data_IF_352621193818
#
_entry.id   IF_352621193818
#
_cell.length_a   1.000
_cell.length_b   1.000
_cell.length_c   1.000
_cell.angle_alpha   90.00
_cell.angle_beta   90.00
_cell.angle_gamma   90.00
#
_symmetry.space_group_name_H-M   'P 1'
#
loop_
_entity.id
_entity.type
_entity.pdbx_description
1 polymer ?
#
# COMPACT_ATOMS: atom_id res chain seq x y z
N UNK A 1 -27.08 -2.50 25.78
CA UNK A 1 -26.77 -2.69 24.43
C UNK A 1 -25.15 -3.17 24.37
N UNK A 2 -25.14 -4.22 24.08
CA UNK A 2 -23.75 -4.65 23.70
C UNK A 2 -22.75 -3.99 22.86
N UNK A 3 -21.41 -3.29 23.44
CA UNK A 3 -20.97 -3.17 21.82
C UNK A 3 -19.90 -4.18 21.57
N UNK A 4 -20.36 -4.40 20.08
CA UNK A 4 -19.78 -5.59 19.47
C UNK A 4 -18.36 -4.68 18.96
N UNK A 5 -17.22 -5.23 19.73
CA UNK A 5 -15.93 -5.04 19.97
C UNK A 5 -15.58 -5.87 19.24
N UNK A 6 -15.76 -5.48 17.83
CA UNK A 6 -14.87 -5.88 16.57
C UNK A 6 -13.04 -6.07 16.89
N UNK A 7 -13.26 -7.86 16.98
CA UNK A 7 -11.47 -8.13 17.33
C UNK A 7 -11.26 -8.69 16.10
N UNK A 8 -9.88 -8.06 14.99
CA UNK A 8 -9.66 -8.58 13.99
C UNK A 8 -8.72 -9.51 14.13
N UNK A 9 -8.51 -10.04 15.36
CA UNK A 9 -7.42 -11.42 15.31
C UNK A 9 -7.52 -11.70 16.92
N UNK A 10 -7.95 -13.25 17.60
CA UNK A 10 -7.54 -13.52 18.82
C UNK A 10 -5.86 -14.20 19.03
N UNK A 11 -5.16 -14.02 17.94
CA UNK A 11 -3.61 -13.95 18.31
C UNK A 11 -3.43 -13.28 19.39
N UNK A 12 -2.63 -13.08 20.65
CA UNK A 12 -2.08 -13.12 21.48
C UNK A 12 -1.22 -11.89 20.93
N UNK A 13 -0.38 -12.27 19.75
CA UNK A 13 1.04 -11.30 19.61
C UNK A 13 0.09 -10.01 19.19
N UNK A 14 -1.11 -9.28 18.78
CA UNK A 14 -1.68 -8.93 18.18
C UNK A 14 -2.78 -7.81 19.18
N UNK A 15 -2.61 -8.17 20.48
CA UNK A 15 -3.57 -7.93 21.30
C UNK A 15 -2.85 -6.59 22.25
N UNK A 16 -3.68 -4.89 22.63
CA UNK A 16 -2.94 -4.06 22.99
C UNK A 16 -3.77 -3.05 21.87
N UNK A 17 -2.60 -2.28 21.61
CA UNK A 17 -2.54 -0.87 20.42
C UNK A 17 -2.25 -1.21 19.55
N UNK A 18 -1.25 -1.99 19.54
CA UNK A 18 -0.39 -3.03 17.76
C UNK A 18 -1.96 -3.57 17.31
N UNK A 19 -2.97 -3.66 17.70
CA UNK A 19 -4.10 -4.60 16.80
C UNK A 19 -4.46 -3.49 15.62
N UNK A 20 -4.74 -2.07 15.86
CA UNK A 20 -4.90 -1.08 14.64
C UNK A 20 -3.91 -1.09 13.84
N UNK A 21 -3.16 -1.75 13.92
CA UNK A 21 -2.32 -2.35 12.66
C UNK A 21 -3.63 -3.01 11.33
N UNK A 22 -4.37 -4.02 11.85
CA UNK A 22 -5.32 -4.23 11.02
C UNK A 22 -6.49 -3.28 10.67
N UNK A 23 -6.63 -2.45 11.59
CA UNK A 23 -7.56 -1.43 11.45
C UNK A 23 -6.70 -0.58 10.03
N UNK A 24 -5.76 -0.23 9.70
CA UNK A 24 -5.05 0.89 8.97
C UNK A 24 -4.79 0.08 7.54
N UNK A 25 -5.06 -1.39 8.14
CA UNK A 25 -4.66 -2.25 6.62
C UNK A 25 -5.77 -2.41 5.64
N UNK A 26 -7.21 -2.52 6.47
CA UNK A 26 -8.31 -2.49 6.05
C UNK A 26 -8.31 -0.79 5.60
N UNK A 27 -8.15 0.51 6.33
CA UNK A 27 -8.55 1.63 5.51
C UNK A 27 -7.59 2.13 4.79
N UNK A 28 -6.58 1.67 4.51
CA UNK A 28 -5.51 1.68 3.69
C UNK A 28 -6.29 1.00 1.91
N UNK A 29 -6.96 -0.60 2.42
CA UNK A 29 -7.17 -1.39 0.98
C UNK A 29 -8.80 -0.48 0.82
N UNK A 30 -9.52 0.27 1.57
CA UNK A 30 -10.33 0.99 1.35
C UNK A 30 -9.93 2.45 0.34
N UNK A 31 -9.28 2.47 1.05
CA UNK A 31 -8.54 3.82 -0.16
C UNK A 31 -8.04 3.26 -1.73
N UNK A 32 -7.58 2.24 -1.73
CA UNK A 32 -7.02 1.79 -2.65
C UNK A 32 -8.23 1.32 -3.61
N UNK A 33 -9.78 1.15 -3.52
CA UNK A 33 -10.65 1.48 -4.44
C UNK A 33 -10.56 2.61 -5.33
N UNK A 34 -11.08 3.80 -4.90
CA UNK A 34 -11.16 5.08 -5.84
C UNK A 34 -9.61 5.14 -6.55
N UNK A 35 -8.84 5.21 -5.58
CA UNK A 35 -7.19 4.80 -6.84
C UNK A 35 -7.10 4.33 -7.56
N UNK A 36 -7.77 2.95 -7.52
CA UNK A 36 -8.50 2.03 -9.32
C UNK A 36 -9.44 3.04 -9.55
N UNK A 37 -9.98 3.51 -9.73
CA UNK A 37 -11.25 4.10 -10.03
C UNK A 37 -10.73 5.04 -11.26
N UNK A 38 -9.35 6.10 -10.51
CA UNK A 38 -8.58 7.23 -11.40
C UNK A 38 -7.58 6.50 -12.17
N UNK A 39 -6.80 5.15 -11.81
CA UNK A 39 -5.86 4.58 -13.03
C UNK A 39 -6.93 3.98 -14.19
N UNK A 40 -8.25 3.63 -13.94
CA UNK A 40 -9.35 3.57 -14.71
C UNK A 40 -9.49 4.36 -15.87
N UNK A 41 -9.72 5.60 -14.83
CA UNK A 41 -10.34 6.71 -15.92
C UNK A 41 -9.01 7.42 -16.77
N UNK A 42 -7.74 7.30 -16.26
CA UNK A 42 -6.54 7.85 -17.00
C UNK A 42 -6.19 6.66 -18.26
N UNK A 43 -6.16 5.45 -17.67
CA UNK A 43 -5.95 4.76 -18.94
C UNK A 43 -7.27 4.50 -20.24
N UNK A 44 -8.72 4.77 -19.60
CA UNK A 44 -9.03 5.30 -20.49
C UNK A 44 -9.06 6.52 -21.51
N UNK A 45 -8.73 7.40 -20.93
CA UNK A 45 -8.41 9.08 -21.54
C UNK A 45 -6.99 8.75 -22.17
N UNK A 46 -6.51 8.39 -21.51
CA UNK A 46 -5.05 7.47 -22.83
C UNK A 46 -5.10 6.75 -23.87
N UNK A 47 -6.11 6.02 -24.00
CA UNK A 47 -6.61 4.97 -24.86
C UNK A 47 -7.50 6.53 -26.18
N UNK A 48 -8.20 6.83 -25.80
CA UNK A 48 -8.52 7.86 -26.28
C UNK A 48 -7.98 9.01 -27.31
N UNK A 49 -6.66 9.71 -26.23
CA UNK A 49 -6.02 10.40 -27.00
C UNK A 49 -5.20 9.90 -28.15
N UNK A 50 -4.83 8.06 -27.52
CA UNK A 50 -3.80 7.85 -28.28
C UNK A 50 -4.44 7.91 -29.77
N UNK A 51 -6.01 7.65 -29.86
CA UNK A 51 -6.61 7.37 -31.56
C UNK A 51 -6.48 8.39 -32.12
N UNK A 52 -6.89 9.81 -31.39
CA UNK A 52 -6.93 11.07 -31.95
C UNK A 52 -5.59 11.76 -32.42
N UNK A 53 -4.53 11.43 -31.37
CA UNK A 53 -3.37 12.11 -32.23
C UNK A 53 -2.62 11.29 -33.08
N UNK A 54 -3.28 9.96 -33.87
CA UNK A 54 -2.13 8.98 -34.48
C UNK A 54 -0.91 8.70 -34.01
N UNK A 55 -1.02 8.98 -32.90
CA UNK A 55 1.22 8.56 -32.40
C UNK A 55 0.97 7.55 -32.16
N UNK A 56 1.76 6.13 -32.70
CA UNK A 56 1.91 4.98 -32.36
C UNK A 56 1.59 4.63 -30.78
N UNK A 57 0.88 4.01 -30.20
CA UNK A 57 0.15 3.88 -28.78
C UNK A 57 0.94 2.67 -28.02
N UNK A 58 2.21 1.57 -28.49
CA UNK A 58 2.51 0.82 -27.85
C UNK A 58 3.45 1.36 -26.75
N UNK A 59 3.83 2.39 -26.83
CA UNK A 59 4.93 3.08 -25.80
C UNK A 59 4.43 3.60 -24.39
N UNK A 60 3.10 4.17 -24.66
CA UNK A 60 2.04 4.96 -23.84
C UNK A 60 1.80 3.90 -23.04
N UNK A 61 1.44 3.01 -23.13
CA UNK A 61 0.85 2.08 -22.30
C UNK A 61 1.80 1.00 -21.33
N UNK A 62 3.07 0.99 -22.14
CA UNK A 62 4.01 0.36 -20.69
C UNK A 62 4.22 1.05 -19.97
N UNK A 63 4.55 2.49 -20.08
CA UNK A 63 5.17 3.60 -19.03
C UNK A 63 3.63 3.53 -18.02
N UNK A 64 2.63 3.42 -18.58
CA UNK A 64 2.10 3.65 -17.72
C UNK A 64 1.77 2.41 -16.64
N UNK A 65 1.70 1.06 -16.82
CA UNK A 65 2.00 0.39 -15.85
C UNK A 65 3.52 0.28 -15.23
N UNK A 66 4.00 0.73 -15.77
CA UNK A 66 5.85 0.98 -15.00
C UNK A 66 5.61 1.62 -13.80
N UNK A 67 4.96 2.54 -13.84
CA UNK A 67 4.72 4.07 -12.91
C UNK A 67 4.14 3.27 -11.79
N UNK A 68 2.90 2.53 -11.71
CA UNK A 68 1.42 2.35 -11.11
C UNK A 68 1.76 1.11 -10.74
N UNK A 69 1.58 0.23 -12.00
CA UNK A 69 1.54 -1.32 -11.98
C UNK A 69 2.79 -2.01 -10.31
N UNK A 70 3.79 -1.32 -10.43
CA UNK A 70 5.28 -2.01 -9.80
C UNK A 70 4.81 -1.55 -8.30
N UNK A 71 3.59 -0.41 -8.02
CA UNK A 71 3.94 -0.88 -6.61
C UNK A 71 2.46 -1.22 -6.62
N UNK A 72 1.10 -1.29 -7.12
CA UNK A 72 -0.24 -2.07 -7.28
C UNK A 72 -0.58 -3.37 -6.91
N UNK A 73 0.19 -3.76 -8.56
CA UNK A 73 -0.29 -5.30 -8.56
C UNK A 73 0.71 -5.75 -7.31
N UNK A 74 2.01 -6.09 -6.48
CA UNK A 74 2.21 -6.88 -5.48
C UNK A 74 1.60 -6.68 -4.48
N UNK A 75 0.89 -5.41 -4.32
CA UNK A 75 0.00 -4.96 -2.99
C UNK A 75 -1.37 -5.47 -3.10
N UNK A 76 -1.86 -5.82 -4.12
CA UNK A 76 -2.53 -6.35 -4.34
C UNK A 76 -2.69 -7.92 -4.03
N UNK A 77 -1.71 -8.56 -4.67
CA UNK A 77 -1.31 -9.74 -4.42
C UNK A 77 -0.60 -10.63 -2.57
N UNK A 78 0.03 -9.12 -2.47
CA UNK A 78 0.03 -9.55 -0.46
C UNK A 78 -1.49 -8.87 0.15
N UNK A 79 -2.25 -7.94 -0.42
CA UNK A 79 -3.39 -8.17 0.29
C UNK A 79 -4.05 -9.15 0.42
N UNK A 80 -4.23 -10.36 -0.81
CA UNK A 80 -4.63 -11.64 -0.63
C UNK A 80 -3.85 -12.65 0.41
N UNK A 81 -2.60 -12.89 0.81
CA UNK A 81 -1.31 -12.88 1.64
C UNK A 81 -2.10 -13.28 2.78
N UNK A 82 -1.59 -11.52 3.44
CA UNK A 82 -2.86 -10.79 4.81
C UNK A 82 -4.09 -11.48 5.14
N UNK A 83 -4.67 -11.46 4.12
CA UNK A 83 -6.77 -11.71 4.35
C UNK A 83 -5.97 -13.42 5.12
N UNK A 84 -5.75 -13.89 3.92
CA UNK A 84 -5.40 -15.79 4.73
C UNK A 84 -4.78 -15.46 5.78
N UNK A 85 -3.35 -15.11 6.20
CA UNK A 85 -2.93 -15.06 6.96
C UNK A 85 -3.49 -14.57 8.55
N UNK A 86 -3.99 -13.79 8.42
CA UNK A 86 -5.48 -13.19 9.44
C UNK A 86 -6.50 -13.93 9.78
N UNK A 87 -6.88 -14.80 8.67
CA UNK A 87 -8.14 -15.51 8.95
C UNK A 87 -7.61 -17.15 9.59
N UNK A 88 -6.47 -17.24 9.58
CA UNK A 88 -5.30 -18.58 10.31
C UNK A 88 -4.81 -18.01 11.19
N UNK A 89 -4.93 -16.80 11.56
CA UNK A 89 -4.37 -16.20 12.81
C UNK A 89 -2.60 -16.73 13.12
N UNK A 90 -2.35 -16.64 11.79
CA UNK A 90 -0.38 -16.76 11.64
C UNK A 90 0.33 -15.34 10.81
N UNK A 91 -0.62 -14.45 11.11
CA UNK A 91 0.12 -13.19 10.46
C UNK A 91 1.00 -12.64 11.67
N UNK A 92 2.85 -12.81 11.27
CA UNK A 92 3.57 -12.74 12.34
C UNK A 92 4.18 -11.32 12.51
N UNK A 93 4.40 -10.88 13.53
CA UNK A 93 4.45 -9.29 13.43
C UNK A 93 6.21 -8.91 13.01
N UNK A 94 7.24 -9.71 12.70
CA UNK A 94 7.86 -9.83 11.85
C UNK A 94 7.56 -9.34 10.36
N UNK A 95 6.73 -10.58 9.50
CA UNK A 95 6.33 -10.50 8.70
C UNK A 95 5.90 -9.15 8.08
N UNK A 96 4.48 -9.20 9.13
CA UNK A 96 4.19 -7.45 9.10
C UNK A 96 4.88 -6.00 9.12
N UNK A 97 5.76 -6.18 9.90
CA UNK A 97 7.06 -5.07 9.98
C UNK A 97 7.47 -5.42 8.40
N UNK A 98 8.35 -6.23 8.14
CA UNK A 98 8.84 -6.32 6.99
C UNK A 98 8.20 -5.97 5.78
N UNK A 99 7.01 -6.33 5.46
CA UNK A 99 5.88 -6.21 4.53
C UNK A 99 5.74 -4.04 4.59
N UNK A 100 5.59 -3.91 5.59
CA UNK A 100 5.36 -2.45 5.71
C UNK A 100 6.45 -1.50 4.87
N UNK A 101 7.65 -1.93 5.45
CA UNK A 101 9.14 -1.73 5.10
C UNK A 101 8.97 -1.45 3.34
N UNK A 102 8.98 -2.62 3.09
CA UNK A 102 9.11 -3.09 1.38
C UNK A 102 7.84 -2.03 0.48
N UNK A 103 6.69 -2.63 1.22
CA UNK A 103 5.70 -1.36 0.61
C UNK A 103 5.43 -0.04 0.93
N UNK A 104 5.88 0.51 1.57
CA UNK A 104 6.05 2.08 2.17
C UNK A 104 7.21 2.24 1.21
N UNK A 105 8.54 1.90 0.71
CA UNK A 105 9.32 2.33 0.23
C UNK A 105 8.79 2.63 -1.26
N UNK A 106 8.18 1.52 -1.53
CA UNK A 106 7.94 1.11 -3.23
C UNK A 106 6.64 2.00 -3.24
N UNK A 107 5.73 2.34 -2.55
CA UNK A 107 4.85 3.14 -2.50
C UNK A 107 4.92 4.98 -2.60
N UNK A 108 6.40 4.65 -1.92
CA UNK A 108 6.83 6.62 -1.55
C UNK A 108 7.93 6.76 -3.46
N UNK A 109 8.43 5.25 -3.62
CA UNK A 109 9.01 5.77 -4.96
C UNK A 109 8.02 6.05 -6.09
N UNK A 110 6.57 5.03 -6.53
CA UNK A 110 5.88 5.67 -6.75
C UNK A 110 5.37 6.87 -7.14
N UNK A 111 4.76 7.36 -5.93
CA UNK A 111 4.45 8.50 -5.42
C UNK A 111 5.32 9.40 -6.35
N UNK A 112 6.46 9.73 -5.88
CA UNK A 112 7.77 10.07 -6.13
C UNK A 112 7.83 10.67 -7.99
N UNK A 113 7.85 9.11 -8.49
CA UNK A 113 7.96 8.98 -9.97
C UNK A 113 6.67 9.43 -10.51
N UNK A 114 5.58 9.52 -10.05
CA UNK A 114 4.38 9.90 -10.66
C UNK A 114 4.41 11.06 -10.31
N UNK A 115 4.64 12.00 -9.14
CA UNK A 115 4.80 13.52 -9.51
C UNK A 115 5.84 14.15 -10.29
N UNK A 116 7.12 13.78 -10.13
CA UNK A 116 8.42 13.90 -11.02
C UNK A 116 7.65 13.91 -12.91
N UNK A 117 7.09 12.55 -13.24
CA UNK A 117 6.83 12.40 -14.13
C UNK A 117 5.53 13.70 -15.09
N UNK A 118 4.82 14.07 -14.46
CA UNK A 118 3.71 15.10 -14.15
C UNK A 118 4.10 16.58 -14.62
N UNK A 119 5.47 16.60 -13.40
CA UNK A 119 6.33 17.89 -13.49
C UNK A 119 7.36 17.91 -14.51
N UNK A 120 7.78 16.97 -14.97
CA UNK A 120 8.75 16.81 -16.14
C UNK A 120 8.02 17.24 -17.60
N UNK A 121 7.38 17.49 -17.92
CA UNK A 121 6.36 17.50 -18.92
C UNK A 121 6.63 16.26 -20.05
N UNK A 122 7.51 15.39 -19.78
CA UNK A 122 8.12 14.40 -20.33
C UNK A 122 6.99 13.49 -21.47
N UNK A 123 5.86 13.87 -21.09
CA UNK A 123 4.84 12.62 -22.13
C UNK A 123 4.35 13.81 -22.90
N UNK A 124 5.49 13.82 -23.99
CA UNK A 124 5.30 14.33 -25.55
C UNK A 124 4.03 14.18 -26.68
N UNK A 125 2.94 13.76 -25.86
CA UNK A 125 2.00 12.72 -26.66
C UNK A 125 1.06 13.66 -26.35
N UNK A 126 1.03 14.80 -25.41
CA UNK A 126 -0.42 15.92 -26.44
C UNK A 126 0.42 16.94 -26.94
N UNK A 127 -0.34 17.40 -28.12
CA UNK A 127 -0.17 18.70 -29.37
C UNK A 127 -1.47 19.57 -28.45
N UNK A 128 -2.12 19.46 -27.21
CA UNK A 128 -2.99 20.32 -26.85
C UNK A 128 -2.66 21.02 -25.66
N UNK A 129 -2.52 21.49 -24.91
CA UNK A 129 -2.16 22.32 -23.86
C UNK A 129 -3.43 21.81 -22.49
N UNK A 130 -5.12 21.65 -23.36
CA UNK A 130 -5.94 21.35 -22.75
C UNK A 130 -5.32 19.81 -21.60
N UNK A 131 -5.16 18.92 -22.92
CA UNK A 131 -4.84 17.51 -22.60
C UNK A 131 -3.75 16.98 -21.89
N UNK A 132 -3.08 17.61 -21.69
CA UNK A 132 -1.46 18.02 -20.81
C UNK A 132 -2.14 18.35 -19.56
N UNK A 133 -3.45 19.28 -19.29
CA UNK A 133 -3.22 20.05 -17.81
C UNK A 133 -4.51 19.13 -17.33
N UNK A 134 -5.19 18.31 -17.86
CA UNK A 134 -6.01 16.92 -17.88
C UNK A 134 -5.38 15.81 -16.93
N UNK A 135 -4.18 15.95 -17.64
CA UNK A 135 -3.27 14.44 -17.80
C UNK A 135 -2.82 14.51 -16.60
N UNK A 136 -2.21 15.79 -16.21
CA UNK A 136 -1.24 16.25 -15.05
C UNK A 136 -1.89 16.08 -13.80
N UNK A 137 -3.33 17.21 -14.13
CA UNK A 137 -4.37 16.61 -12.80
C UNK A 137 -4.40 15.43 -12.30
N UNK A 138 -5.14 14.44 -13.18
CA UNK A 138 -4.75 13.05 -12.41
C UNK A 138 -3.49 12.51 -12.19
N UNK A 139 -2.61 12.56 -13.02
CA UNK A 139 -1.17 11.57 -11.93
C UNK A 139 -0.92 12.94 -10.63
N UNK A 140 -1.44 14.13 -10.49
CA UNK A 140 -1.25 14.68 -9.47
C UNK A 140 -2.19 13.77 -8.16
N UNK A 141 -3.22 14.02 -8.73
CA UNK A 141 -4.43 13.25 -8.36
C UNK A 141 -4.01 11.90 -7.16
N UNK A 142 -3.36 10.77 -8.70
CA UNK A 142 -2.88 9.97 -8.39
C UNK A 142 -1.58 9.75 -7.26
N UNK A 143 -0.65 10.52 -7.10
CA UNK A 143 0.18 10.50 -6.20
C UNK A 143 0.14 11.25 -4.91
N UNK A 144 -1.12 11.99 -4.83
CA UNK A 144 -2.08 12.27 -3.77
C UNK A 144 -2.20 11.04 -3.28
N UNK A 145 -3.12 9.80 -3.81
CA UNK A 145 -3.67 8.67 -3.24
C UNK A 145 -2.22 7.86 -2.75
N UNK A 146 -1.27 8.07 -3.67
CA UNK A 146 -0.36 7.48 -3.38
C UNK A 146 0.42 7.48 -2.27
N UNK A 147 0.90 9.02 -2.01
CA UNK A 147 1.10 9.67 -0.44
C UNK A 147 0.43 9.29 0.56
N UNK A 148 -0.87 9.32 0.43
CA UNK A 148 -1.69 8.95 1.38
C UNK A 148 -1.64 7.20 1.98
N UNK A 149 -1.17 6.66 0.73
CA UNK A 149 -1.09 5.02 1.00
C UNK A 149 0.26 4.82 1.75
N UNK A 150 0.88 5.50 1.18
CA UNK A 150 2.55 5.83 1.93
C UNK A 150 2.87 5.78 3.67
N UNK A 151 1.67 6.95 3.87
CA UNK A 151 1.65 7.27 4.88
C UNK A 151 0.83 6.40 5.91
N UNK A 152 -0.05 5.67 5.65
CA UNK A 152 -0.30 4.62 6.35
C UNK A 152 0.24 3.44 6.40
N UNK A 153 1.21 3.27 5.85
CA UNK A 153 2.64 1.99 5.72
C UNK A 153 3.24 2.39 6.70
N UNK A 154 3.84 3.95 6.89
CA UNK A 154 4.41 4.53 7.87
C UNK A 154 3.60 3.81 9.33
N UNK A 155 2.89 4.34 9.52
CA UNK A 155 2.04 4.34 10.55
C UNK A 155 1.93 3.06 10.80
N UNK A 156 1.59 1.95 10.07
CA UNK A 156 1.90 0.70 10.42
C UNK A 156 2.73 -0.11 10.35
N UNK A 157 3.60 0.52 9.45
CA UNK A 157 5.36 0.12 10.31
C UNK A 157 5.53 0.65 12.00
N UNK A 158 5.12 1.23 12.05
CA UNK A 158 5.46 1.56 13.80
C UNK A 158 4.70 1.17 14.74
N UNK A 159 2.81 0.30 14.25
CA UNK A 159 2.78 -0.92 15.15
C UNK A 159 2.63 -2.11 15.09
N UNK A 160 3.68 -2.39 13.91
CA UNK A 160 4.25 -3.53 13.60
C UNK A 160 5.61 -3.78 14.08
N UNK A 161 6.55 -3.03 14.56
CA UNK A 161 7.46 -2.42 15.39
C UNK A 161 6.99 -2.68 17.03
N UNK A 162 6.08 -2.49 17.22
CA UNK A 162 5.33 -2.59 18.92
C UNK A 162 5.19 -3.85 18.58
N UNK A 163 4.80 -4.42 17.94
CA UNK A 163 4.02 -5.68 18.03
C UNK A 163 5.24 -6.94 17.90
N UNK A 164 6.00 -6.48 17.19
CA UNK A 164 7.58 -6.89 17.26
C UNK A 164 8.46 -7.02 18.76
N UNK A 165 8.31 -6.10 19.50
CA UNK A 165 8.53 -5.70 21.10
C UNK A 165 8.22 -6.61 21.59
N UNK A 166 7.00 -6.78 21.93
CA UNK A 166 6.30 -7.19 22.43
C UNK A 166 5.87 -8.64 22.46
N UNK A 167 5.99 -9.07 21.23
CA UNK A 167 6.37 -10.58 20.90
C UNK A 167 7.90 -11.19 21.42
N UNK A 168 9.20 -10.60 21.14
CA UNK A 168 10.46 -10.40 22.05
C UNK A 168 10.31 -10.55 23.31
N UNK A 169 9.65 -9.36 24.25
CA UNK A 169 9.34 -9.25 25.61
C UNK A 169 9.14 -10.78 25.71
N UNK A 170 7.82 -11.12 25.64
CA UNK A 170 7.07 -12.64 25.57
C UNK A 170 7.95 -13.56 25.54
N UNK A 171 8.73 -13.99 24.49
CA UNK A 171 9.51 -15.25 24.53
C UNK A 171 10.42 -14.75 25.58
N UNK A 172 11.51 -13.74 25.55
CA UNK A 172 12.17 -13.82 26.89
C UNK A 172 12.12 -14.16 27.94
N UNK A 173 10.67 -14.07 28.44
CA UNK A 173 9.80 -13.95 30.10
C UNK A 173 9.70 -15.64 29.99
N UNK A 174 9.42 -16.57 28.60
CA UNK A 174 9.52 -18.06 28.82
C UNK A 174 10.89 -18.81 29.08
N UNK A 175 11.64 -17.91 28.52
CA UNK A 175 13.24 -18.59 28.88
C UNK A 175 13.52 -18.55 29.98
N UNK A 176 13.40 -17.37 30.97
CA UNK A 176 13.84 -17.65 31.97
C UNK A 176 13.03 -17.96 32.93
N UNK A 177 11.96 -18.40 33.04
CA UNK A 177 10.85 -19.28 33.61
C UNK A 177 10.99 -20.74 33.81
N UNK A 178 11.47 -20.97 32.44
CA UNK A 178 11.99 -22.87 32.41
C UNK A 178 13.37 -22.89 33.06
N UNK A 179 14.31 -22.22 33.31
CA UNK A 179 15.56 -22.55 34.10
C UNK A 179 16.10 -22.93 35.30
N UNK A 180 14.68 -22.47 36.05
CA UNK A 180 14.97 -22.65 37.73
C UNK A 180 14.45 -24.12 38.12
N UNK A 181 13.90 -25.56 36.86
CA UNK A 181 12.97 -26.66 37.28
C UNK A 181 14.26 -27.66 37.48
N UNK A 182 15.56 -27.32 36.66
CA UNK A 182 16.65 -28.16 36.66
C UNK A 182 17.92 -27.98 37.45
N UNK A 183 17.78 -27.08 38.81
CA UNK A 183 18.08 -27.24 40.04
C UNK A 183 18.22 -28.10 41.02
#
# INVERSE_FOLDING_TARGET
>A
MAQLSFKPTSDKRWQGIQRHYFTLYMIKNLLILPFVGVVIAESVSMKKWGEEDRVSNNGANVKFWERIGAALIPDVALTFVIAFGIVKQRWHPIAALVTSIVYMALWLFVTLLNALVAYSGEVVYFSEVKTLNKWQSMCYAEAGFQGAITLLYMIMLGFASKGLHEWRKARNHRASTVEPSKA
#
